data_IF_198291269625
#
_entry.id   IF_198291269625
#
_cell.length_a   1.000
_cell.length_b   1.000
_cell.length_c   1.000
_cell.angle_alpha   90.00
_cell.angle_beta   90.00
_cell.angle_gamma   90.00
#
_symmetry.space_group_name_H-M   'P 1'
#
loop_
_entity.id
_entity.type
_entity.pdbx_description
1 polymer ?
#
# COMPACT_ATOMS: atom_id res chain seq x y z
N UNK A 1 16.86 -19.51 -9.20
CA UNK A 1 15.68 -19.78 -9.85
C UNK A 1 16.12 -19.00 -11.53
N UNK A 2 16.00 -19.67 -12.60
CA UNK A 2 15.96 -18.92 -13.76
C UNK A 2 15.32 -18.19 -14.03
N UNK A 3 15.80 -16.51 -14.28
CA UNK A 3 14.18 -15.95 -15.11
C UNK A 3 13.99 -16.83 -16.57
N UNK A 4 12.89 -16.42 -16.70
CA UNK A 4 12.39 -17.04 -18.12
C UNK A 4 11.12 -15.91 -18.44
N UNK A 5 11.64 -15.79 -19.85
CA UNK A 5 9.99 -15.01 -20.17
C UNK A 5 8.74 -15.67 -19.87
N UNK A 6 7.62 -14.71 -20.08
CA UNK A 6 6.50 -15.39 -20.06
C UNK A 6 5.90 -16.36 -21.35
N UNK A 7 7.02 -16.09 -22.29
CA UNK A 7 6.33 -16.98 -24.00
C UNK A 7 7.43 -18.21 -23.57
N UNK A 8 8.28 -18.67 -23.09
CA UNK A 8 9.05 -19.32 -22.37
C UNK A 8 8.64 -19.81 -21.39
N UNK A 9 7.96 -19.70 -20.52
CA UNK A 9 6.97 -19.92 -19.55
C UNK A 9 5.50 -20.79 -20.23
N UNK A 10 5.25 -20.41 -20.69
CA UNK A 10 4.35 -20.86 -21.73
C UNK A 10 3.97 -21.89 -22.39
N UNK A 11 5.25 -21.69 -23.35
CA UNK A 11 5.72 -22.86 -23.96
C UNK A 11 5.87 -23.94 -23.09
N UNK A 12 7.01 -24.17 -22.20
CA UNK A 12 7.23 -25.20 -20.91
C UNK A 12 5.80 -25.01 -20.39
N UNK A 13 5.38 -25.01 -19.85
CA UNK A 13 3.87 -25.03 -19.17
C UNK A 13 2.81 -25.72 -20.05
N UNK A 14 2.99 -26.23 -21.86
CA UNK A 14 2.68 -27.11 -22.80
C UNK A 14 2.32 -28.76 -22.29
N UNK A 15 3.51 -29.03 -21.37
CA UNK A 15 3.70 -30.53 -20.90
C UNK A 15 3.15 -30.75 -19.59
N UNK A 16 2.04 -30.24 -19.10
CA UNK A 16 1.34 -29.85 -17.73
C UNK A 16 -0.50 -29.38 -18.61
N UNK A 17 -0.98 -30.41 -17.88
CA UNK A 17 -2.42 -30.85 -18.18
C UNK A 17 -3.54 -29.75 -17.91
N UNK A 18 -3.04 -28.84 -16.99
CA UNK A 18 -3.53 -28.47 -16.03
C UNK A 18 -2.56 -26.91 -15.92
N UNK A 19 -2.97 -25.82 -16.25
CA UNK A 19 -2.64 -24.57 -16.12
C UNK A 19 -2.89 -23.54 -14.93
N UNK A 20 -2.31 -23.61 -14.11
CA UNK A 20 -2.69 -22.62 -12.45
C UNK A 20 -1.89 -21.42 -13.14
N UNK A 21 -2.56 -20.19 -13.15
CA UNK A 21 -1.95 -18.89 -13.43
C UNK A 21 -1.53 -18.29 -12.04
N UNK A 22 -0.78 -18.21 -11.46
CA UNK A 22 -0.34 -17.62 -9.63
C UNK A 22 -0.48 -16.02 -10.43
N UNK A 23 -1.52 -15.26 -10.37
CA UNK A 23 -1.40 -13.92 -10.23
C UNK A 23 -1.03 -13.15 -9.29
N UNK A 24 0.62 -13.32 -8.58
CA UNK A 24 0.42 -12.44 -7.59
C UNK A 24 0.52 -11.06 -7.33
N UNK A 25 0.12 -10.27 -6.29
CA UNK A 25 0.33 -9.09 -6.51
C UNK A 25 1.04 -8.24 -6.87
N UNK A 26 2.07 -7.94 -7.30
CA UNK A 26 2.82 -7.65 -7.96
C UNK A 26 2.67 -7.43 -9.52
N UNK A 27 1.41 -8.16 -9.86
CA UNK A 27 1.03 -8.00 -11.42
C UNK A 27 0.13 -7.40 -11.31
N UNK A 28 -0.73 -6.92 -10.82
CA UNK A 28 -1.63 -5.46 -10.64
C UNK A 28 -1.25 -4.19 -10.42
N UNK A 29 0.00 -4.34 -9.56
CA UNK A 29 1.28 -3.29 -10.01
C UNK A 29 1.49 -2.74 -11.19
N UNK A 30 1.80 -3.45 -11.75
CA UNK A 30 2.69 -3.47 -12.98
C UNK A 30 1.34 -2.96 -14.34
N UNK A 31 -0.16 -3.81 -14.16
CA UNK A 31 -0.92 -3.77 -15.50
C UNK A 31 -1.84 -2.53 -15.33
N UNK A 32 -1.07 -1.48 -13.49
CA UNK A 32 -2.42 -0.43 -13.24
C UNK A 32 -1.79 0.32 -12.87
N UNK A 33 -0.62 1.46 -13.03
CA UNK A 33 0.33 1.82 -12.36
C UNK A 33 -0.98 3.40 -11.91
N UNK A 34 -1.70 3.06 -12.76
CA UNK A 34 -2.88 4.48 -12.12
C UNK A 34 -3.86 3.93 -11.21
N UNK A 35 -4.19 3.11 -10.93
CA UNK A 35 -5.02 2.66 -9.78
C UNK A 35 -4.65 2.40 -8.37
N UNK A 36 -3.75 2.04 -8.21
CA UNK A 36 -2.60 1.90 -7.16
C UNK A 36 -1.37 2.63 -6.98
N UNK A 37 -2.11 3.97 -7.52
CA UNK A 37 -0.73 4.87 -6.96
C UNK A 37 -1.42 5.32 -5.77
N UNK A 38 -0.49 5.36 -4.80
CA UNK A 38 -0.63 6.25 -3.29
C UNK A 38 -0.91 7.04 -3.27
N UNK A 39 -1.05 7.90 -3.98
CA UNK A 39 -1.98 9.49 -4.11
C UNK A 39 -3.51 9.27 -4.15
N UNK A 40 -3.72 8.54 -4.73
CA UNK A 40 -5.32 8.42 -4.66
C UNK A 40 -5.83 7.76 -2.93
N UNK A 41 -5.09 6.95 -2.67
CA UNK A 41 -5.29 6.36 -1.38
C UNK A 41 -5.22 7.96 -0.62
N UNK A 42 -4.16 8.59 -0.50
CA UNK A 42 -3.93 9.69 0.21
C UNK A 42 -5.33 10.49 0.09
N UNK A 43 -5.20 10.92 -1.22
CA UNK A 43 -6.53 12.18 -1.26
C UNK A 43 -7.96 11.31 -1.00
N UNK A 44 -8.17 9.97 -1.05
CA UNK A 44 -9.72 9.35 -0.54
C UNK A 44 -9.29 9.13 0.69
N UNK A 45 -8.10 9.04 1.43
CA UNK A 45 -8.58 9.38 3.01
C UNK A 45 -8.76 10.40 3.56
N UNK A 46 -9.53 9.81 4.76
CA UNK A 46 -10.42 10.55 5.48
C UNK A 46 -9.41 10.67 6.84
N UNK A 47 -8.53 11.86 7.15
CA UNK A 47 -7.50 12.66 7.96
C UNK A 47 -8.38 13.22 9.27
N UNK A 48 -9.83 13.72 9.00
CA UNK A 48 -10.43 14.01 9.94
C UNK A 48 -10.44 13.21 11.62
N UNK A 49 -10.53 12.29 11.45
CA UNK A 49 -10.42 11.73 13.08
C UNK A 49 -9.20 10.87 13.11
N UNK A 50 -7.81 11.90 12.97
CA UNK A 50 -6.42 11.69 13.03
C UNK A 50 -5.82 12.99 13.67
N UNK A 51 -4.68 12.43 14.46
CA UNK A 51 -4.16 14.10 14.97
C UNK A 51 -3.48 15.20 13.48
N UNK A 52 -3.61 15.95 13.95
CA UNK A 52 -2.65 16.79 12.77
C UNK A 52 -1.44 16.46 12.74
N UNK A 53 -0.65 15.87 13.31
CA UNK A 53 0.65 15.73 13.34
C UNK A 53 0.72 14.17 12.64
N UNK A 54 -0.10 13.26 12.63
CA UNK A 54 -0.35 12.25 11.47
C UNK A 54 -0.15 12.85 10.06
N UNK A 55 -0.73 13.60 9.55
CA UNK A 55 -1.10 14.24 8.36
C UNK A 55 0.36 14.84 8.12
N UNK A 56 1.06 15.92 9.45
CA UNK A 56 2.28 16.53 8.67
C UNK A 56 3.41 15.52 8.56
N UNK A 57 2.90 14.41 9.19
CA UNK A 57 4.49 13.32 8.76
C UNK A 57 4.41 12.72 7.52
N UNK A 58 3.45 13.09 6.82
CA UNK A 58 4.03 12.49 5.49
C UNK A 58 4.38 13.87 4.37
N UNK A 59 4.22 15.14 4.75
CA UNK A 59 4.85 16.36 4.40
C UNK A 59 6.03 16.00 4.63
N UNK A 60 6.61 16.03 6.34
CA UNK A 60 7.97 15.99 6.63
C UNK A 60 8.63 15.21 6.11
N UNK A 61 8.21 13.79 5.53
CA UNK A 61 8.94 12.70 5.22
C UNK A 61 8.85 12.84 3.61
N UNK A 62 8.41 13.68 2.65
CA UNK A 62 8.19 14.07 1.38
C UNK A 62 7.44 12.73 0.69
N UNK A 63 6.43 12.17 1.60
CA UNK A 63 6.02 10.93 0.94
C UNK A 63 4.13 10.81 1.09
N UNK A 64 3.41 10.51 0.43
CA UNK A 64 2.45 9.97 0.19
C UNK A 64 1.93 8.05 0.55
N UNK A 65 3.15 7.83 1.05
CA UNK A 65 3.48 6.14 1.25
C UNK A 65 2.73 6.09 2.47
N UNK A 66 1.54 5.47 3.20
CA UNK A 66 1.38 5.08 4.23
C UNK A 66 2.18 4.07 5.41
N UNK A 67 2.57 3.04 4.06
CA UNK A 67 3.52 2.22 5.34
C UNK A 67 4.77 2.65 5.68
N UNK A 68 5.55 3.57 4.68
CA UNK A 68 6.75 4.58 4.72
C UNK A 68 6.39 5.04 6.28
N UNK A 69 5.23 6.07 6.31
CA UNK A 69 5.37 7.10 7.58
C UNK A 69 5.30 6.36 8.77
N UNK A 70 4.06 4.89 8.88
CA UNK A 70 3.75 3.89 9.42
C UNK A 70 5.01 3.70 10.42
N UNK A 71 5.83 2.76 9.57
CA UNK A 71 7.25 2.74 9.95
C UNK A 71 8.14 3.26 10.33
N UNK A 72 7.98 5.09 9.83
CA UNK A 72 8.72 6.01 10.34
C UNK A 72 8.50 6.51 12.06
N UNK A 73 7.11 6.39 12.43
CA UNK A 73 6.51 6.92 13.16
C UNK A 73 6.57 5.86 14.63
N UNK A 74 6.91 4.56 14.02
CA UNK A 74 6.99 3.07 14.86
C UNK A 74 8.20 3.15 15.48
N UNK A 75 9.45 3.13 14.54
CA UNK A 75 10.67 3.49 14.48
C UNK A 75 11.40 4.85 15.31
N UNK A 76 10.64 5.75 15.09
CA UNK A 76 10.64 6.88 15.88
C UNK A 76 10.32 6.84 17.63
N UNK A 77 9.18 6.44 17.75
CA UNK A 77 8.45 5.73 18.87
C UNK A 77 10.00 4.95 19.76
N UNK A 78 9.98 4.14 19.10
CA UNK A 78 11.09 2.92 19.93
C UNK A 78 12.71 3.26 19.79
N UNK A 79 13.09 4.38 19.05
CA UNK A 79 14.18 5.35 19.22
C UNK A 79 14.23 6.25 20.48
N UNK A 80 13.42 7.15 20.45
CA UNK A 80 12.64 8.01 21.49
C UNK A 80 12.74 7.42 22.95
N UNK A 81 12.03 6.15 22.83
CA UNK A 81 11.80 5.43 24.26
C UNK A 81 13.25 4.76 24.63
N UNK A 82 14.40 5.17 23.90
CA UNK A 82 15.66 4.47 24.82
C UNK A 82 16.01 6.26 25.68
N UNK A 83 15.39 6.84 25.03
CA UNK A 83 16.70 8.22 25.54
C UNK A 83 15.79 8.51 26.83
N UNK A 84 16.11 8.88 27.61
CA UNK A 84 15.82 9.31 29.38
C UNK A 84 14.93 11.14 28.72
N UNK A 85 14.16 11.35 29.84
CA UNK A 85 13.20 12.87 29.78
C UNK A 85 12.06 12.71 28.48
N UNK A 86 11.88 12.02 28.10
CA UNK A 86 10.83 11.89 26.67
C UNK A 86 10.03 11.82 27.49
N UNK A 87 8.33 12.87 27.42
CA UNK A 87 7.57 12.51 27.65
C UNK A 87 6.47 11.21 27.31
N UNK A 88 5.89 10.47 28.09
CA UNK A 88 4.93 9.66 27.89
C UNK A 88 4.07 9.62 26.94
N UNK A 89 3.55 10.89 27.40
CA UNK A 89 2.61 11.59 26.06
C UNK A 89 2.95 11.31 24.61
N UNK A 90 4.36 11.80 24.38
CA UNK A 90 4.89 11.60 22.87
C UNK A 90 4.69 10.44 22.76
N UNK A 91 5.21 9.25 23.28
CA UNK A 91 5.20 7.84 22.91
C UNK A 91 4.19 7.55 22.19
N UNK A 92 2.92 7.77 23.40
CA UNK A 92 1.84 7.50 23.09
C UNK A 92 1.00 8.06 22.12
N UNK A 93 1.50 9.07 21.55
CA UNK A 93 0.71 9.49 20.20
C UNK A 93 1.62 9.39 18.79
N UNK A 94 2.43 8.99 19.27
CA UNK A 94 3.45 8.35 18.06
C UNK A 94 2.92 6.75 18.10
N UNK A 95 2.58 6.26 19.12
CA UNK A 95 1.64 5.21 19.03
C UNK A 95 0.50 5.52 18.03
N UNK A 96 -0.45 5.92 18.59
CA UNK A 96 -1.61 6.58 18.24
C UNK A 96 -1.92 6.69 16.70
N UNK A 97 -0.89 7.49 16.42
CA UNK A 97 -0.77 8.34 14.91
C UNK A 97 -0.01 7.04 13.94
N UNK A 98 0.66 5.69 14.75
CA UNK A 98 0.64 5.09 13.79
C UNK A 98 -0.28 3.49 13.10
N UNK A 99 -0.99 3.46 14.19
CA UNK A 99 -2.00 3.01 14.61
C UNK A 99 -3.08 3.47 14.02
N UNK A 100 -3.30 4.91 13.98
CA UNK A 100 -4.60 5.15 13.46
C UNK A 100 -4.79 5.48 12.11
N UNK A 101 -3.20 5.52 11.40
CA UNK A 101 -3.25 5.37 9.94
C UNK A 101 -2.84 3.97 9.60
N UNK A 102 -2.40 2.82 10.30
CA UNK A 102 -2.66 1.88 9.55
C UNK A 102 -4.39 1.44 9.23
N UNK A 103 -5.15 1.32 10.66
CA UNK A 103 -6.84 1.53 10.60
C UNK A 103 -7.28 2.37 9.19
N UNK A 104 -6.65 3.70 9.13
CA UNK A 104 -7.39 4.63 7.91
C UNK A 104 -7.21 3.96 6.57
N UNK A 105 -5.54 3.57 6.52
CA UNK A 105 -4.95 2.61 5.21
C UNK A 105 -6.13 1.41 4.73
N UNK A 106 -6.07 0.29 5.75
CA UNK A 106 -7.20 -0.86 5.73
C UNK A 106 -8.89 -0.46 5.14
N UNK A 107 -9.00 0.77 5.94
CA UNK A 107 -10.33 1.45 5.38
C UNK A 107 -10.65 2.23 3.88
N UNK A 108 -9.65 2.75 3.54
CA UNK A 108 -9.46 3.70 2.40
C UNK A 108 -9.07 2.02 1.34
N UNK A 109 -8.55 1.55 1.78
CA UNK A 109 -8.11 0.07 0.86
C UNK A 109 -9.82 -0.46 0.34
N UNK A 110 -10.28 -1.14 1.80
CA UNK A 110 -11.49 -1.72 1.52
C UNK A 110 -12.70 -0.74 0.44
N UNK A 111 -12.42 0.72 0.88
CA UNK A 111 -13.40 1.07 0.57
C UNK A 111 -13.02 1.66 -1.22
N UNK A 112 -11.63 1.30 -1.77
CA UNK A 112 -11.83 1.71 -2.77
C UNK A 112 -11.72 0.51 -3.51
N UNK A 113 -12.10 -1.37 -3.03
CA UNK A 113 -12.29 -2.27 -4.00
C UNK A 113 -13.34 -1.89 -4.23
N UNK A 114 -13.12 -2.59 -5.86
CA UNK A 114 -14.63 -2.30 -6.67
C UNK A 114 -15.30 -3.62 -5.93
N UNK A 115 -16.90 -3.50 -6.37
CA UNK A 115 -17.59 -4.59 -5.57
C UNK A 115 -18.05 -5.60 -6.40
N UNK A 116 -17.29 -5.33 -8.12
CA UNK A 116 -17.52 -6.05 -9.34
C UNK A 116 -16.53 -6.73 -10.00
N UNK A 117 -16.36 -7.50 -10.01
CA UNK A 117 -15.28 -7.71 -10.84
C UNK A 117 -15.93 -7.55 -12.51
N UNK A 118 -16.07 -6.83 -13.07
CA UNK A 118 -17.27 -6.10 -14.29
C UNK A 118 -16.76 -4.89 -14.93
N UNK A 119 -15.98 -3.39 -14.23
CA UNK A 119 -15.78 -2.68 -14.60
C UNK A 119 -14.32 -2.49 -15.25
N UNK A 120 -14.00 -3.32 -16.20
CA UNK A 120 -13.41 -3.40 -17.14
C UNK A 120 -13.72 -3.29 -18.56
N UNK A 121 -13.88 -1.54 -18.86
CA UNK A 121 -14.45 -1.52 -19.84
C UNK A 121 -13.70 -1.66 -21.39
N UNK A 122 -14.36 -2.42 -22.21
CA UNK A 122 -13.31 -3.73 -23.14
C UNK A 122 -12.62 -2.70 -24.29
N UNK A 123 -12.68 -1.42 -23.90
CA UNK A 123 -11.64 -0.57 -24.18
C UNK A 123 -9.95 -0.46 -24.09
N UNK A 124 -9.77 -0.81 -22.76
CA UNK A 124 -8.63 -1.70 -22.51
C UNK A 124 -8.12 -2.56 -23.05
N UNK A 125 -8.29 -3.49 -23.82
CA UNK A 125 -8.16 -4.55 -23.96
C UNK A 125 -7.21 -4.58 -25.50
N UNK A 126 -7.20 -2.58 -26.28
CA UNK A 126 -6.92 -2.73 -27.94
C UNK A 126 -5.99 -1.93 -27.70
N UNK A 127 -4.80 -2.53 -26.93
CA UNK A 127 -3.36 -1.80 -27.16
C UNK A 127 -2.61 -3.26 -26.47
N UNK A 128 -2.47 -4.22 -27.42
CA UNK A 128 -1.76 -5.09 -27.77
C UNK A 128 -1.07 -5.72 -29.53
#
# INVERSE_FOLDING_TARGET
>A
MKLMSFSTALEASRQCTKKHLLLGNGFSIACRPGIFVYGKLFEQADFSKLSPSAKKSFNALGTQDFEKVIKALRDAKAVLAAYDGVPSKLLATLQEDAEGLRELLVQTIAASHPTQPGDIEEHEYAAS
#
